data_IF_023190693512
#
_entry.id   IF_023190693512
#
_cell.length_a   1.000
_cell.length_b   1.000
_cell.length_c   1.000
_cell.angle_alpha   90.00
_cell.angle_beta   90.00
_cell.angle_gamma   90.00
#
_symmetry.space_group_name_H-M   'P 1'
#
loop_
_entity.id
_entity.type
_entity.pdbx_description
1 polymer ?
#
# COMPACT_ATOMS: atom_id res chain seq x y z
N UNK A 1 2.03 2.87 12.56
CA UNK A 1 0.32 2.52 13.20
C UNK A 1 -0.04 2.91 14.90
N UNK A 2 1.60 2.47 15.23
CA UNK A 2 1.58 2.36 16.78
C UNK A 2 1.55 3.42 17.51
N UNK A 3 1.81 4.92 17.36
CA UNK A 3 1.67 5.67 18.04
C UNK A 3 -0.25 6.48 17.72
N UNK A 4 -1.12 5.89 16.57
CA UNK A 4 -2.40 6.24 16.37
C UNK A 4 -3.31 5.93 17.72
N UNK A 5 -3.38 4.90 18.20
CA UNK A 5 -3.85 4.40 19.94
C UNK A 5 -3.91 5.28 20.62
N UNK A 6 -2.58 6.17 20.67
CA UNK A 6 -2.36 6.51 21.93
C UNK A 6 -2.51 8.30 21.49
N UNK A 7 -3.01 8.57 20.28
CA UNK A 7 -3.11 10.51 20.49
C UNK A 7 -4.24 10.85 21.04
N UNK A 8 -5.29 10.39 21.69
CA UNK A 8 -5.96 10.49 22.73
C UNK A 8 -5.55 10.66 23.68
N UNK A 9 -4.37 10.17 24.49
CA UNK A 9 -3.78 10.55 25.80
C UNK A 9 -2.49 11.13 25.51
N UNK A 10 -2.13 11.41 24.41
CA UNK A 10 -1.01 12.61 24.02
C UNK A 10 -1.62 13.72 23.75
N UNK A 11 -3.18 13.99 23.28
CA UNK A 11 -3.97 15.07 23.12
C UNK A 11 -3.94 15.41 24.68
N UNK A 12 -4.38 14.22 25.41
CA UNK A 12 -5.17 15.47 26.85
C UNK A 12 -3.68 15.73 27.54
N UNK A 13 -2.54 14.84 27.54
CA UNK A 13 -1.57 14.71 28.16
C UNK A 13 -0.68 16.62 27.96
N UNK A 14 -0.80 16.72 27.01
CA UNK A 14 0.00 18.05 26.06
C UNK A 14 -1.22 19.02 25.75
N UNK A 15 -2.21 18.85 26.23
CA UNK A 15 -3.45 19.83 25.74
C UNK A 15 -3.71 20.30 24.55
N UNK A 16 -3.50 19.54 23.43
CA UNK A 16 -3.36 19.97 22.43
C UNK A 16 -4.53 19.95 22.00
N UNK A 17 -4.52 20.98 20.66
CA UNK A 17 -6.19 21.13 19.42
C UNK A 17 -6.34 19.69 18.81
N UNK A 18 -7.63 19.53 18.42
CA UNK A 18 -7.75 18.93 17.72
C UNK A 18 -7.18 18.83 16.07
N UNK A 19 -6.72 20.25 15.71
CA UNK A 19 -5.74 20.67 14.06
C UNK A 19 -4.36 20.17 14.47
N UNK A 20 -4.15 20.59 15.77
CA UNK A 20 -2.69 20.17 15.76
C UNK A 20 -2.29 18.50 15.80
N UNK A 21 -3.20 17.70 16.50
CA UNK A 21 -3.54 16.14 15.95
C UNK A 21 -3.82 15.55 14.85
N UNK A 22 -4.47 16.44 13.97
CA UNK A 22 -4.74 16.41 12.49
C UNK A 22 -3.19 16.66 11.85
N UNK A 23 -2.79 17.80 12.05
CA UNK A 23 -1.47 18.40 11.23
C UNK A 23 -0.55 17.40 11.76
N UNK A 24 -0.10 16.64 12.82
CA UNK A 24 0.71 15.71 12.95
C UNK A 24 0.64 14.38 12.54
N UNK A 25 -0.61 13.85 11.57
CA UNK A 25 -1.05 13.06 10.78
C UNK A 25 -0.52 13.21 9.78
N UNK A 26 -0.66 14.33 8.94
CA UNK A 26 -0.45 14.60 7.91
C UNK A 26 1.01 14.59 7.78
N UNK A 27 1.40 15.20 8.50
CA UNK A 27 2.75 15.33 8.56
C UNK A 27 3.40 13.54 8.69
N UNK A 28 3.28 12.63 9.21
CA UNK A 28 3.48 11.53 9.51
C UNK A 28 3.20 10.91 7.87
N UNK A 29 2.33 11.13 7.24
CA UNK A 29 1.67 11.12 5.26
C UNK A 29 2.62 11.52 4.42
N UNK A 30 2.83 12.48 4.78
CA UNK A 30 4.35 13.15 4.26
C UNK A 30 5.69 12.88 4.19
N UNK A 31 5.62 12.29 5.36
CA UNK A 31 7.05 11.66 5.60
C UNK A 31 6.95 10.29 4.32
N UNK A 32 5.64 9.44 4.58
CA UNK A 32 5.70 8.07 4.09
C UNK A 32 5.89 8.59 2.42
N UNK A 33 4.85 9.46 1.90
CA UNK A 33 4.87 10.13 0.47
C UNK A 33 6.50 9.80 -0.16
N UNK A 34 7.10 10.49 0.49
CA UNK A 34 8.63 11.26 0.33
C UNK A 34 9.46 9.74 -0.01
N UNK A 35 9.44 9.21 0.88
CA UNK A 35 9.72 7.94 1.58
C UNK A 35 10.07 7.07 0.27
N UNK A 36 8.75 6.64 -0.03
CA UNK A 36 8.15 6.10 -1.20
C UNK A 36 9.25 6.30 -2.50
N UNK A 37 8.72 7.31 -2.49
CA UNK A 37 9.59 8.06 -4.07
C UNK A 37 11.36 7.47 -3.85
N UNK A 38 12.32 7.96 -2.70
CA UNK A 38 13.20 7.74 -2.69
C UNK A 38 13.69 6.33 -2.55
N UNK A 39 13.23 5.18 -1.51
CA UNK A 39 13.28 3.98 -1.68
C UNK A 39 12.55 3.26 -3.06
N UNK A 40 12.02 3.68 -3.61
CA UNK A 40 11.70 2.89 -5.07
C UNK A 40 12.53 2.68 -5.45
N UNK A 41 13.89 3.52 -6.70
CA UNK A 41 14.72 3.51 -7.06
C UNK A 41 16.12 3.36 -6.22
N UNK A 42 16.21 3.12 -4.93
CA UNK A 42 17.02 2.64 -3.96
C UNK A 42 17.23 0.73 -4.04
N UNK A 43 15.75 0.72 -4.05
CA UNK A 43 15.63 -0.76 -4.00
C UNK A 43 16.13 -1.31 -5.13
N UNK A 44 15.95 -0.75 -6.66
CA UNK A 44 16.66 -1.09 -7.92
C UNK A 44 17.93 -1.39 -7.64
N UNK A 45 18.67 -0.37 -6.86
CA UNK A 45 20.38 -0.79 -6.86
C UNK A 45 20.86 -1.72 -5.73
N UNK A 46 20.42 -1.25 -4.65
CA UNK A 46 20.69 -1.65 -3.50
C UNK A 46 19.75 -3.04 -2.75
N UNK A 47 18.83 -3.66 -3.48
CA UNK A 47 18.06 -4.52 -3.01
C UNK A 47 17.48 -4.37 -1.81
N UNK A 48 15.60 -4.98 -2.01
CA UNK A 48 14.97 -5.02 -0.79
C UNK A 48 15.11 -4.86 0.57
N UNK A 49 16.14 -6.28 0.80
CA UNK A 49 16.44 -6.76 2.09
C UNK A 49 17.39 -5.92 2.89
N UNK A 50 18.42 -4.81 2.61
CA UNK A 50 19.36 -4.05 2.64
C UNK A 50 18.79 -2.98 2.99
N UNK A 51 18.06 -2.54 2.06
CA UNK A 51 17.09 -1.35 2.64
C UNK A 51 15.88 -1.78 3.30
N UNK A 52 15.16 -2.24 3.94
CA UNK A 52 14.03 -3.20 4.24
C UNK A 52 14.76 -3.04 5.64
N UNK A 53 15.91 -3.92 6.36
CA UNK A 53 17.03 -3.90 7.42
C UNK A 53 17.24 -2.50 7.96
N UNK A 54 17.86 -1.42 7.05
CA UNK A 54 18.09 -0.22 7.27
C UNK A 54 16.73 0.72 7.88
N UNK A 55 15.74 0.88 6.97
CA UNK A 55 14.63 1.87 7.52
C UNK A 55 14.11 1.08 8.76
N UNK A 56 13.80 -0.68 9.08
CA UNK A 56 13.12 -0.20 10.61
C UNK A 56 14.16 -0.23 11.51
N UNK A 57 15.54 -0.37 11.48
CA UNK A 57 16.66 0.20 12.37
C UNK A 57 16.09 1.57 12.09
N UNK A 58 16.23 2.29 11.33
CA UNK A 58 16.13 3.78 11.38
C UNK A 58 14.83 4.31 11.85
N UNK A 59 13.27 3.72 11.66
CA UNK A 59 12.31 3.98 12.12
C UNK A 59 11.96 3.79 13.77
N UNK A 60 12.74 2.64 14.28
CA UNK A 60 12.59 2.57 15.55
C UNK A 60 13.47 3.43 16.53
N UNK A 61 14.14 4.05 15.87
CA UNK A 61 14.43 5.08 16.75
C UNK A 61 13.60 6.35 17.27
N UNK A 62 13.20 6.93 15.83
CA UNK A 62 12.24 8.19 16.35
C UNK A 62 10.85 7.36 16.99
N UNK A 63 10.78 6.29 16.82
CA UNK A 63 9.11 5.01 17.42
C UNK A 63 9.63 5.16 19.10
N UNK A 64 11.10 5.20 19.39
CA UNK A 64 11.36 4.56 20.96
C UNK A 64 11.23 6.15 21.61
N UNK A 65 11.52 7.16 20.39
CA UNK A 65 11.90 8.79 21.45
C UNK A 65 10.45 9.39 21.93
N UNK A 66 9.21 8.64 20.94
CA UNK A 66 7.88 8.85 21.38
C UNK A 66 7.55 9.40 22.76
N UNK A 67 7.82 9.30 23.59
CA UNK A 67 8.05 9.42 25.38
C UNK A 67 8.57 10.50 25.55
N UNK A 68 9.46 11.02 24.39
CA UNK A 68 10.37 12.49 24.80
C UNK A 68 9.49 13.91 24.13
N UNK A 69 8.34 13.59 23.63
CA UNK A 69 7.50 14.69 23.17
C UNK A 69 6.89 15.62 24.05
N UNK A 70 7.18 16.92 23.62
CA UNK A 70 6.45 17.64 25.41
C UNK A 70 5.93 19.18 24.27
N UNK A 71 5.87 18.88 22.85
CA UNK A 71 5.25 19.82 22.07
C UNK A 71 4.63 19.32 20.91
N UNK A 72 3.47 19.87 20.27
CA UNK A 72 2.88 20.19 19.00
C UNK A 72 3.90 19.78 18.18
N UNK A 73 4.85 20.68 17.98
CA UNK A 73 6.07 21.31 16.93
C UNK A 73 7.33 19.48 17.06
N UNK A 74 6.95 19.20 18.09
CA UNK A 74 7.75 18.20 18.69
C UNK A 74 7.32 16.93 18.10
N UNK A 75 6.11 16.85 17.91
CA UNK A 75 5.08 16.08 17.45
C UNK A 75 5.00 15.61 15.79
N UNK A 76 4.92 17.03 15.55
CA UNK A 76 4.92 16.84 13.72
C UNK A 76 6.38 16.32 13.53
N UNK A 77 7.42 16.79 14.22
CA UNK A 77 8.45 16.38 14.17
C UNK A 77 8.90 14.67 13.84
N UNK A 78 8.23 14.37 14.94
CA UNK A 78 8.05 12.96 15.06
C UNK A 78 7.66 11.69 14.38
N UNK A 79 6.71 12.50 13.75
CA UNK A 79 5.39 11.81 13.44
C UNK A 79 6.36 11.91 11.88
N UNK A 80 6.79 13.01 11.61
CA UNK A 80 7.37 12.97 10.41
C UNK A 80 8.93 12.07 9.93
N UNK A 81 9.32 11.73 11.05
CA UNK A 81 10.26 10.75 11.14
C UNK A 81 9.60 9.14 10.99
N UNK A 82 8.88 9.17 11.66
CA UNK A 82 8.52 7.63 11.92
C UNK A 82 7.74 7.26 10.76
N UNK A 83 7.02 8.84 9.65
CA UNK A 83 6.39 8.48 8.25
C UNK A 83 8.02 7.51 7.52
N UNK A 84 8.42 7.51 7.78
CA UNK A 84 9.91 7.06 7.05
C UNK A 84 9.61 5.57 6.98
N UNK A 85 9.46 4.94 8.11
CA UNK A 85 8.68 3.74 8.19
C UNK A 85 7.39 2.87 6.96
N UNK A 86 6.78 4.13 6.90
CA UNK A 86 5.86 4.16 5.76
C UNK A 86 6.59 3.75 4.28
N UNK A 87 7.20 4.10 3.89
CA UNK A 87 8.13 3.58 2.88
C UNK A 87 8.31 2.12 3.09
N UNK A 88 8.33 1.46 3.76
CA UNK A 88 8.56 0.15 3.91
C UNK A 88 7.71 -0.68 2.99
N UNK A 89 6.16 -0.44 2.79
CA UNK A 89 5.47 -0.73 2.17
C UNK A 89 6.37 -1.02 0.37
N UNK A 90 6.83 -0.27 -0.01
CA UNK A 90 7.29 -0.41 -1.62
C UNK A 90 8.64 -1.74 -1.29
N UNK A 91 9.65 -1.58 0.12
CA UNK A 91 10.30 -2.90 -0.47
C UNK A 91 9.64 -4.15 -0.44
N UNK A 92 8.28 -4.41 0.59
CA UNK A 92 7.89 -5.62 0.58
C UNK A 92 7.28 -5.82 -0.91
N UNK A 93 6.53 -4.88 -1.09
CA UNK A 93 6.05 -5.08 -2.60
C UNK A 93 7.39 -5.34 -3.65
N UNK A 94 8.35 -5.17 -3.40
CA UNK A 94 9.26 -5.29 -4.38
C UNK A 94 10.15 -6.40 -4.38
N UNK A 95 10.23 -6.58 -3.23
CA UNK A 95 10.65 -7.90 -2.66
C UNK A 95 9.76 -9.44 -3.09
N UNK A 96 8.36 -8.77 -2.52
CA UNK A 96 7.68 -9.81 -3.05
C UNK A 96 7.48 -10.37 -4.63
N UNK A 97 7.98 -9.17 -5.30
CA UNK A 97 7.65 -9.49 -7.01
C UNK A 97 8.84 -10.09 -7.39
N UNK A 98 10.40 -10.11 -6.36
CA UNK A 98 11.42 -10.82 -7.02
C UNK A 98 11.68 -12.34 -6.18
N UNK A 99 10.53 -12.16 -5.01
CA UNK A 99 10.97 -14.11 -4.77
C UNK A 99 9.82 -14.81 -5.20
N UNK A 100 9.13 -14.78 -5.53
CA UNK A 100 7.73 -14.93 -6.30
C UNK A 100 7.31 -14.85 -7.84
N UNK A 101 7.33 -16.39 -8.46
CA UNK A 101 7.39 -16.20 -10.12
C UNK A 101 5.96 -15.36 -10.58
N UNK A 102 5.64 -15.02 -12.18
CA UNK A 102 4.95 -14.35 -12.20
C UNK A 102 3.45 -15.09 -12.43
N UNK A 103 3.19 -16.13 -12.25
CA UNK A 103 2.67 -16.72 -11.88
C UNK A 103 1.49 -16.83 -10.90
N UNK A 104 2.21 -16.36 -9.72
CA UNK A 104 2.03 -15.84 -8.45
C UNK A 104 1.99 -14.46 -7.63
N UNK A 105 2.58 -13.97 -8.54
CA UNK A 105 3.01 -12.52 -7.95
C UNK A 105 1.97 -11.87 -7.94
N UNK A 106 0.89 -11.60 -8.41
CA UNK A 106 -0.17 -11.29 -7.90
C UNK A 106 -0.77 -11.44 -6.59
N UNK A 107 -1.05 -12.48 -6.25
CA UNK A 107 -1.43 -13.03 -4.85
C UNK A 107 -0.59 -13.13 -4.16
N UNK A 108 0.75 -13.22 -4.48
CA UNK A 108 2.09 -12.88 -2.88
C UNK A 108 1.87 -11.45 -2.51
N UNK A 109 2.30 -10.34 -3.95
CA UNK A 109 1.90 -8.94 -3.80
C UNK A 109 0.65 -8.32 -2.71
N UNK A 110 -0.79 -9.31 -3.72
CA UNK A 110 -1.81 -8.50 -2.85
C UNK A 110 -1.53 -9.28 -0.99
N UNK A 111 -1.10 -10.53 -0.72
CA UNK A 111 -1.18 -11.04 0.17
C UNK A 111 -0.33 -10.29 1.30
N UNK A 112 1.06 -9.64 0.95
CA UNK A 112 2.02 -9.26 1.09
C UNK A 112 1.72 -7.99 1.93
N UNK A 113 1.05 -7.44 0.67
CA UNK A 113 0.28 -6.11 1.03
C UNK A 113 -1.05 -5.48 2.03
N UNK A 114 -2.30 -6.86 2.10
CA UNK A 114 -3.24 -6.55 2.90
C UNK A 114 -2.45 -7.27 3.76
N UNK A 115 -1.91 -8.04 4.76
CA UNK A 115 -1.25 -8.95 5.80
C UNK A 115 -0.93 -7.29 6.37
N UNK A 116 0.08 -6.61 5.63
CA UNK A 116 0.99 -5.14 6.32
C UNK A 116 -0.12 -4.03 6.62
N UNK A 117 -1.11 -4.08 6.18
CA UNK A 117 -2.39 -3.01 7.04
C UNK A 117 -3.15 -3.62 7.63
N UNK A 118 -3.39 -4.78 7.47
CA UNK A 118 -4.04 -5.82 9.05
C UNK A 118 -3.54 -5.37 10.13
N UNK A 119 -2.35 -5.01 9.89
CA UNK A 119 -1.14 -4.17 11.22
C UNK A 119 -2.18 -2.82 11.94
N UNK A 120 -2.51 -2.30 10.75
CA UNK A 120 -3.56 -1.04 11.76
C UNK A 120 -4.19 -1.66 12.84
N UNK A 121 -5.36 -2.79 13.00
CA UNK A 121 -6.17 -3.48 13.37
C UNK A 121 -5.41 -4.27 14.63
N UNK A 122 -4.62 -4.73 13.98
CA UNK A 122 -3.81 -5.19 15.24
C UNK A 122 -3.24 -4.04 16.37
N UNK A 123 -2.69 -3.07 15.65
CA UNK A 123 -1.78 -2.15 16.47
C UNK A 123 -2.92 -1.54 17.57
N UNK A 124 -4.00 -1.50 16.99
CA UNK A 124 -5.09 -0.85 17.92
C UNK A 124 -5.36 -1.92 19.01
N UNK A 125 -5.64 -2.96 18.83
CA UNK A 125 -5.89 -3.74 19.90
C UNK A 125 -4.58 -3.98 20.95
N UNK A 126 -3.14 -4.30 20.19
CA UNK A 126 -2.15 -4.39 21.08
C UNK A 126 -1.78 -3.62 21.94
N UNK A 127 -1.43 -2.15 21.15
CA UNK A 127 -1.67 -0.82 21.57
C UNK A 127 -2.35 0.06 22.59
N UNK A 128 -3.46 -0.31 22.06
CA UNK A 128 -4.31 0.56 22.88
C UNK A 128 -5.48 -0.09 23.66
N UNK A 129 -5.53 -1.52 23.19
CA UNK A 129 -6.24 -2.01 24.34
C UNK A 129 -5.97 -3.34 25.52
N UNK A 130 -4.59 -3.66 24.88
CA UNK A 130 -3.31 -4.42 25.62
C UNK A 130 -2.46 -3.94 26.79
N UNK A 131 -1.30 -2.92 25.87
CA UNK A 131 -0.01 -2.85 26.78
C UNK A 131 -0.61 -1.25 27.28
N UNK A 132 -1.33 -0.58 27.04
CA UNK A 132 -1.30 0.71 27.00
C UNK A 132 -1.72 0.25 28.70
N UNK A 133 -3.43 -0.17 29.06
CA UNK A 133 -3.53 -0.53 30.52
C UNK A 133 -3.11 -1.38 31.09
N UNK A 134 -2.11 -2.22 30.53
CA UNK A 134 -1.18 -3.19 31.42
C UNK A 134 0.11 -1.86 31.98
N UNK A 135 0.28 -0.89 31.27
CA UNK A 135 1.81 -0.23 31.67
C UNK A 135 1.06 0.87 32.02
N UNK A 136 -0.17 1.37 32.25
CA UNK A 136 -1.22 2.74 33.33
C UNK A 136 -0.70 1.46 34.40
N UNK A 137 -1.07 0.45 34.88
CA UNK A 137 -0.90 -0.73 35.95
C UNK A 137 -0.01 -0.59 36.67
N UNK A 138 0.88 -0.73 35.50
CA UNK A 138 2.83 -1.42 36.38
C UNK A 138 3.56 0.39 36.69
N UNK A 139 3.06 1.23 35.90
CA UNK A 139 3.95 2.92 36.61
C UNK A 139 2.74 3.18 37.42
N UNK A 140 1.46 3.19 37.28
CA UNK A 140 0.32 4.05 38.32
C UNK A 140 -0.11 5.61 37.45
N UNK A 141 0.32 5.94 35.91
CA UNK A 141 0.49 7.00 35.54
C UNK A 141 -0.14 6.89 33.96
N UNK A 142 -1.01 7.21 33.55
CA UNK A 142 -1.03 7.31 31.98
C UNK A 142 -0.29 7.86 31.09
N UNK A 143 0.23 9.13 31.92
CA UNK A 143 1.54 9.51 31.28
C UNK A 143 2.87 8.85 30.86
N UNK A 144 3.35 8.39 31.98
CA UNK A 144 4.07 7.37 32.20
C UNK A 144 4.13 6.11 31.08
N UNK A 145 2.32 5.93 31.54
CA UNK A 145 2.51 4.35 30.35
C UNK A 145 2.71 4.98 29.01
N UNK A 146 2.01 6.09 28.33
CA UNK A 146 2.10 6.43 27.11
C UNK A 146 3.69 6.87 26.52
N UNK A 147 4.79 7.58 27.33
CA UNK A 147 5.42 7.77 26.99
C UNK A 147 6.79 6.25 26.70
N UNK A 148 6.27 5.26 27.18
CA UNK A 148 7.41 4.42 27.69
C UNK A 148 6.96 2.94 26.87
N UNK A 149 5.36 2.85 26.58
CA UNK A 149 4.65 1.72 25.34
C UNK A 149 5.15 1.64 24.47
N UNK A 150 5.51 2.78 23.69
CA UNK A 150 6.07 2.85 22.59
C UNK A 150 7.46 2.27 22.14
N UNK A 151 8.42 1.82 23.16
CA UNK A 151 9.42 0.92 23.40
C UNK A 151 9.60 -0.16 23.21
N UNK A 152 8.08 -0.93 23.22
CA UNK A 152 8.38 -2.53 23.18
C UNK A 152 8.19 -2.36 20.83
N UNK A 153 7.27 -1.31 20.76
CA UNK A 153 7.34 -1.42 19.03
C UNK A 153 8.26 -1.05 18.16
N UNK A 154 9.37 -0.38 18.74
CA UNK A 154 10.49 -0.04 18.79
C UNK A 154 11.06 -0.92 19.02
N UNK A 155 11.94 -1.91 19.65
CA UNK A 155 12.53 -2.97 19.62
C UNK A 155 12.22 -3.91 19.16
N UNK A 156 11.11 -3.93 18.05
CA UNK A 156 10.33 -5.54 17.95
C UNK A 156 10.81 -5.04 16.63
N UNK A 157 10.71 -3.80 15.92
CA UNK A 157 10.93 -3.28 14.70
C UNK A 157 12.60 -3.12 14.14
N UNK A 158 13.37 -2.75 15.51
CA UNK A 158 14.96 -2.81 15.50
C UNK A 158 15.24 -4.71 15.17
N UNK A 159 15.20 -5.46 16.24
CA UNK A 159 15.02 -6.56 16.10
C UNK A 159 14.48 -7.50 14.69
N UNK A 160 13.56 -7.40 14.46
CA UNK A 160 13.19 -7.79 13.00
C UNK A 160 13.84 -7.08 11.80
N UNK A 161 14.52 -5.99 12.04
CA UNK A 161 15.40 -5.23 10.91
C UNK A 161 17.13 -5.88 10.82
N UNK A 162 17.62 -6.27 12.05
CA UNK A 162 18.72 -7.44 12.28
C UNK A 162 18.13 -8.51 11.78
N UNK A 163 17.41 -9.09 11.74
CA UNK A 163 16.86 -10.54 11.72
C UNK A 163 16.80 -10.63 10.28
N UNK A 164 16.00 -9.69 9.38
CA UNK A 164 15.89 -9.62 8.59
C UNK A 164 18.03 -9.42 7.35
N UNK A 165 18.15 -8.51 7.80
CA UNK A 165 19.56 -8.33 7.33
C UNK A 165 20.32 -9.65 7.74
N UNK A 166 20.49 -10.68 8.58
CA UNK A 166 21.37 -11.75 8.50
C UNK A 166 20.94 -13.13 8.29
N UNK A 167 19.71 -13.28 8.17
CA UNK A 167 19.21 -14.64 7.48
C UNK A 167 17.95 -14.41 6.36
N UNK A 168 17.71 -13.66 5.55
CA UNK A 168 17.63 -13.31 4.32
C UNK A 168 18.00 -12.92 2.95
N UNK A 169 17.42 -13.44 1.85
CA UNK A 169 18.21 -13.08 0.56
C UNK A 169 17.42 -12.25 -0.01
N UNK A 170 17.92 -11.28 -1.29
CA UNK A 170 17.41 -10.17 -2.23
C UNK A 170 16.13 -10.92 -3.03
N UNK A 171 16.92 -12.00 -3.33
CA UNK A 171 15.99 -12.82 -4.40
C UNK A 171 16.68 -14.25 -4.16
N UNK A 172 15.78 -15.46 -5.00
CA UNK A 172 15.81 -16.97 -4.68
C UNK A 172 17.67 -17.22 -5.52
N UNK A 173 17.96 -16.39 -6.51
CA UNK A 173 19.30 -16.58 -6.72
C UNK A 173 20.44 -16.19 -6.20
N UNK A 174 20.54 -15.29 -4.62
CA UNK A 174 21.07 -14.90 -3.62
C UNK A 174 20.85 -13.28 -3.24
N UNK A 175 22.17 -12.67 -3.09
CA UNK A 175 21.72 -11.07 -2.48
C UNK A 175 22.93 -10.30 -3.69
N UNK A 176 22.25 -9.33 -4.28
CA UNK A 176 22.70 -8.06 -5.07
C UNK A 176 23.58 -7.87 -5.32
N UNK A 177 24.68 -7.82 -3.93
CA UNK A 177 25.49 -7.58 -3.72
C UNK A 177 27.19 -8.93 -4.27
N UNK A 178 26.59 -10.07 -4.37
CA UNK A 178 26.94 -10.97 -5.15
C UNK A 178 26.75 -11.37 -6.53
N UNK A 179 25.35 -10.77 -6.79
CA UNK A 179 24.57 -10.74 -8.13
C UNK A 179 25.72 -10.22 -9.20
N UNK A 180 25.98 -8.94 -8.27
CA UNK A 180 26.84 -7.64 -9.28
C UNK A 180 28.04 -8.40 -9.66
N UNK A 181 28.79 -8.55 -8.38
CA UNK A 181 30.20 -9.08 -8.61
C UNK A 181 29.98 -10.21 -9.74
N UNK A 182 29.60 -11.39 -9.69
CA UNK A 182 29.19 -11.97 -10.52
C UNK A 182 29.30 -11.54 -11.98
N UNK A 183 28.31 -10.68 -12.01
CA UNK A 183 28.16 -9.68 -13.65
C UNK A 183 27.00 -10.15 -13.84
N UNK A 184 25.75 -10.52 -12.80
CA UNK A 184 24.71 -11.23 -13.23
C UNK A 184 23.42 -10.34 -12.88
N UNK A 185 24.15 -9.49 -12.36
CA UNK A 185 22.85 -7.87 -12.29
C UNK A 185 23.10 -6.82 -13.35
N UNK A 186 22.12 -6.25 -14.22
CA UNK A 186 22.15 -5.66 -14.90
C UNK A 186 22.69 -4.04 -13.87
N UNK A 187 23.58 -3.05 -14.67
CA UNK A 187 23.89 -1.84 -14.18
C UNK A 187 22.54 -0.98 -13.98
N UNK A 188 22.07 -0.75 -12.69
CA UNK A 188 20.88 0.48 -12.86
C UNK A 188 21.75 1.61 -11.88
N UNK A 189 21.44 2.88 -12.17
CA UNK A 189 21.55 3.75 -11.65
C UNK A 189 20.16 4.20 -11.19
N UNK A 190 20.49 4.73 -9.56
CA UNK A 190 19.21 5.77 -9.29
C UNK A 190 18.53 6.78 -9.60
N UNK A 191 19.12 7.48 -10.39
CA UNK A 191 18.51 8.61 -11.38
C UNK A 191 18.18 7.94 -12.61
N UNK A 192 18.70 7.31 -13.55
CA UNK A 192 18.03 6.12 -14.75
C UNK A 192 16.62 5.45 -14.13
N UNK A 193 16.69 4.90 -13.02
CA UNK A 193 15.63 3.62 -12.53
C UNK A 193 14.15 4.98 -12.52
N UNK A 194 14.35 6.24 -11.22
CA UNK A 194 13.78 7.36 -11.34
C UNK A 194 13.03 8.18 -12.35
N UNK A 195 14.06 8.16 -13.30
CA UNK A 195 13.70 9.10 -14.83
C UNK A 195 13.18 8.14 -15.32
N UNK A 196 12.99 6.85 -15.91
CA UNK A 196 12.41 5.86 -16.66
C UNK A 196 10.88 5.44 -15.78
N UNK A 197 11.13 5.29 -14.72
CA UNK A 197 9.54 4.91 -14.05
C UNK A 197 9.08 6.16 -14.33
N UNK A 198 9.55 7.25 -13.94
CA UNK A 198 8.28 8.29 -14.07
C UNK A 198 8.03 9.49 -15.33
N UNK A 199 8.82 8.78 -16.41
CA UNK A 199 8.23 8.83 -18.03
C UNK A 199 7.38 7.66 -18.39
N UNK A 200 7.20 6.74 -18.02
CA UNK A 200 6.61 5.34 -17.98
C UNK A 200 5.04 6.33 -17.87
N UNK A 201 4.36 6.24 -18.55
CA UNK A 201 2.57 6.73 -18.79
C UNK A 201 1.99 5.74 -17.86
N UNK A 202 2.09 4.15 -17.79
CA UNK A 202 1.66 3.28 -16.95
C UNK A 202 1.90 3.14 -15.67
N UNK A 203 2.62 4.29 -15.27
CA UNK A 203 3.08 4.49 -13.52
C UNK A 203 2.01 4.94 -13.63
N UNK A 204 1.92 6.20 -14.00
CA UNK A 204 0.86 7.03 -13.33
C UNK A 204 -0.63 7.16 -13.41
N UNK A 205 -0.83 6.07 -14.82
CA UNK A 205 -2.58 5.76 -14.56
C UNK A 205 -2.60 4.47 -13.51
N UNK A 206 -1.57 3.86 -13.29
CA UNK A 206 -1.88 3.01 -11.66
C UNK A 206 -1.51 4.05 -10.37
N UNK A 207 -0.65 5.01 -10.38
CA UNK A 207 -0.46 6.00 -9.27
C UNK A 207 -1.97 6.38 -8.76
N UNK A 208 -2.60 7.17 -9.79
CA UNK A 208 -4.19 7.60 -9.52
C UNK A 208 -5.52 6.19 -9.81
N UNK A 209 -4.94 5.26 -10.51
CA UNK A 209 -5.85 4.05 -10.01
C UNK A 209 -5.45 3.70 -8.27
N UNK A 210 -4.97 3.61 -7.75
CA UNK A 210 -3.85 3.15 -6.71
C UNK A 210 -4.31 4.49 -5.41
N UNK A 211 -4.44 5.90 -5.84
CA UNK A 211 -4.52 6.71 -5.34
C UNK A 211 -6.20 6.52 -4.68
N UNK A 212 -7.07 5.79 -6.14
CA UNK A 212 -9.05 5.81 -6.06
C UNK A 212 -8.72 4.37 -5.16
N UNK A 213 -7.85 3.32 -4.59
CA UNK A 213 -8.48 2.50 -3.99
C UNK A 213 -7.68 2.36 -2.40
N UNK A 214 -6.16 2.50 -2.35
CA UNK A 214 -5.66 2.68 -1.39
C UNK A 214 -5.84 3.75 -0.19
N UNK A 215 -6.04 4.97 -1.29
CA UNK A 215 -6.40 6.52 -0.60
C UNK A 215 -7.47 6.47 0.14
N UNK A 216 -8.94 5.47 -0.53
CA UNK A 216 -10.33 5.35 -0.18
C UNK A 216 -9.95 4.39 1.26
N UNK A 217 -9.12 3.78 1.23
CA UNK A 217 -9.03 2.68 2.53
C UNK A 217 -8.31 3.68 3.53
N UNK A 218 -7.67 4.29 3.26
CA UNK A 218 -6.78 4.94 4.01
C UNK A 218 -7.82 6.47 4.99
N UNK A 219 -8.84 6.69 4.03
CA UNK A 219 -9.55 7.46 4.41
C UNK A 219 -10.80 7.21 5.34
N UNK A 220 -11.71 5.82 4.71
CA UNK A 220 -12.55 5.32 5.69
C UNK A 220 -11.60 4.39 6.57
N UNK A 221 -11.21 4.26 6.70
CA UNK A 221 -10.23 3.95 8.62
C UNK A 221 -10.75 4.67 9.33
N UNK A 222 -10.64 6.64 8.94
CA UNK A 222 -11.06 7.68 9.58
C UNK A 222 -12.41 8.22 9.69
N UNK A 223 -12.74 8.10 8.37
CA UNK A 223 -14.37 8.71 8.06
C UNK A 223 -15.57 7.83 8.30
N UNK A 224 -15.11 6.77 8.08
CA UNK A 224 -16.09 5.68 8.77
C UNK A 224 -16.57 6.11 10.26
N UNK A 225 -16.24 6.07 11.12
CA UNK A 225 -16.47 6.31 12.54
C UNK A 225 -17.60 6.97 12.27
N UNK A 226 -16.53 8.33 12.18
CA UNK A 226 -17.34 9.94 12.38
C UNK A 226 -18.43 9.97 11.95
N UNK A 227 -18.74 8.82 10.00
CA UNK A 227 -19.99 9.04 9.78
C UNK A 227 -21.62 8.32 10.41
N UNK A 228 -21.03 7.07 11.16
CA UNK A 228 -21.68 6.20 11.74
C UNK A 228 -22.18 6.77 12.57
N UNK A 229 -21.34 7.92 13.83
CA UNK A 229 -21.26 8.80 14.60
C UNK A 229 -22.68 9.83 14.33
N UNK A 230 -22.34 10.81 12.82
CA UNK A 230 -22.87 11.74 12.54
C UNK A 230 -24.52 10.98 11.91
N UNK A 231 -24.56 10.37 11.19
CA UNK A 231 -25.57 10.11 9.95
C UNK A 231 -26.32 8.92 10.85
N UNK A 232 -26.08 8.35 11.72
CA UNK A 232 -26.84 7.23 12.22
C UNK A 232 -26.85 7.18 13.86
N UNK A 233 -26.27 8.30 14.89
CA UNK A 233 -26.42 8.63 15.74
C UNK A 233 -25.82 7.16 16.68
N UNK A 234 -24.68 6.51 16.19
CA UNK A 234 -24.04 5.12 17.02
C UNK A 234 -23.36 5.95 18.12
N UNK A 235 -23.04 5.42 19.05
CA UNK A 235 -21.66 5.59 19.98
C UNK A 235 -20.44 5.52 19.40
N UNK A 236 -19.62 6.18 20.01
CA UNK A 236 -18.63 6.09 19.21
C UNK A 236 -17.65 4.96 18.92
N UNK A 237 -17.94 4.29 20.25
CA UNK A 237 -17.48 2.79 20.71
C UNK A 237 -18.24 1.79 19.31
N UNK A 238 -19.64 1.70 19.01
CA UNK A 238 -20.03 1.03 18.24
C UNK A 238 -19.11 1.60 16.52
N UNK A 239 -19.27 2.76 16.75
CA UNK A 239 -19.32 3.64 15.32
C UNK A 239 -17.67 2.94 14.80
N UNK A 240 -17.12 2.80 16.02
CA UNK A 240 -15.76 2.48 15.53
C UNK A 240 -15.50 0.78 15.40
N UNK A 241 -16.24 0.23 15.96
CA UNK A 241 -16.74 -1.36 15.73
C UNK A 241 -17.05 -1.39 14.44
N UNK A 242 -17.64 -0.81 13.81
CA UNK A 242 -18.07 -0.80 12.22
C UNK A 242 -16.98 -0.50 11.65
N UNK A 243 -16.50 0.32 11.89
CA UNK A 243 -15.52 0.88 10.76
C UNK A 243 -14.28 0.22 10.76
N UNK A 244 -13.66 -0.94 11.77
CA UNK A 244 -12.80 -1.87 11.93
C UNK A 244 -13.14 -2.86 11.16
N UNK A 245 -14.23 -3.15 10.82
CA UNK A 245 -14.82 -4.23 9.53
C UNK A 245 -14.38 -3.73 8.36
N UNK A 246 -14.34 -2.97 7.91
CA UNK A 246 -13.01 -2.33 7.24
C UNK A 246 -12.07 -2.25 6.51
N UNK A 247 -10.91 -2.45 7.91
CA UNK A 247 -9.71 -3.13 8.09
C UNK A 247 -9.47 -4.45 7.74
N UNK A 248 -10.69 -5.19 8.82
CA UNK A 248 -10.23 -6.47 9.24
C UNK A 248 -10.88 -7.63 7.58
N UNK A 249 -11.10 -6.66 6.80
CA UNK A 249 -11.28 -7.43 5.18
C UNK A 249 -10.11 -7.45 4.71
N UNK A 250 -8.95 -6.24 4.82
CA UNK A 250 -7.25 -6.96 4.62
C UNK A 250 -6.76 -7.99 4.64
N UNK A 251 -7.78 -9.14 5.70
CA UNK A 251 -7.12 -10.43 5.91
C UNK A 251 -7.18 -11.59 4.82
N UNK A 252 -7.96 -11.37 3.80
CA UNK A 252 -8.31 -11.75 2.42
C UNK A 252 -8.52 -11.47 1.44
N UNK A 253 -9.71 -10.22 1.15
CA UNK A 253 -9.92 -9.44 0.71
C UNK A 253 -9.03 -9.08 -0.78
N UNK A 254 -7.83 -8.55 -0.07
CA UNK A 254 -6.94 -8.05 -1.24
C UNK A 254 -6.25 -9.43 -1.74
N UNK A 255 -6.06 -10.41 -1.05
CA UNK A 255 -5.72 -11.54 -1.55
C UNK A 255 -6.32 -11.96 -2.59
N UNK A 256 -7.61 -12.14 -2.61
CA UNK A 256 -8.66 -12.59 -3.47
C UNK A 256 -8.29 -11.63 -4.56
N UNK A 257 -8.33 -10.49 -4.49
CA UNK A 257 -8.20 -9.30 -5.44
C UNK A 257 -7.01 -9.82 -6.69
N UNK A 258 -5.93 -10.24 -5.63
CA UNK A 258 -4.30 -11.07 -6.65
C UNK A 258 -4.45 -12.17 -7.49
N UNK A 259 -5.27 -12.90 -6.85
CA UNK A 259 -5.77 -14.20 -7.43
C UNK A 259 -6.63 -14.47 -8.26
N UNK A 260 -7.71 -13.19 -8.30
CA UNK A 260 -8.28 -13.18 -9.76
C UNK A 260 -7.94 -12.84 -11.03
N UNK A 261 -6.89 -11.87 -10.21
CA UNK A 261 -5.75 -11.43 -11.42
C UNK A 261 -4.66 -11.94 -12.19
N UNK A 262 -4.25 -13.01 -11.32
CA UNK A 262 -3.60 -14.39 -11.59
C UNK A 262 -4.03 -15.39 -12.04
N UNK A 263 -5.31 -15.69 -11.98
CA UNK A 263 -6.38 -16.46 -13.02
C UNK A 263 -6.61 -16.08 -14.18
N UNK A 264 -7.00 -14.98 -14.28
CA UNK A 264 -6.99 -14.04 -15.16
C UNK A 264 -6.17 -13.72 -16.03
N UNK A 265 -5.14 -13.94 -15.64
CA UNK A 265 -4.01 -13.75 -16.39
C UNK A 265 -3.67 -14.79 -17.21
N UNK A 266 -3.48 -15.78 -16.46
CA UNK A 266 -3.34 -17.48 -16.76
C UNK A 266 -4.42 -18.05 -17.92
N UNK A 267 -5.36 -17.53 -17.65
CA UNK A 267 -6.37 -17.71 -19.10
C UNK A 267 -6.20 -16.69 -20.23
N UNK A 268 -6.57 -15.26 -20.03
CA UNK A 268 -6.60 -14.26 -20.84
C UNK A 268 -5.05 -13.44 -21.26
N UNK A 269 -4.00 -13.84 -20.44
CA UNK A 269 -2.68 -13.38 -20.49
C UNK A 269 -2.91 -11.69 -19.98
N UNK A 270 -2.35 -10.43 -20.15
CA UNK A 270 -2.29 -9.35 -19.55
C UNK A 270 -3.79 -8.35 -19.85
N UNK A 271 -3.98 -8.66 -20.59
CA UNK A 271 -5.29 -8.32 -21.09
C UNK A 271 -6.62 -8.83 -20.61
N UNK A 272 -6.36 -10.08 -19.79
CA UNK A 272 -7.73 -10.61 -18.39
C UNK A 272 -7.39 -10.06 -17.30
N UNK A 273 -5.53 -9.72 -16.84
CA UNK A 273 -5.15 -8.95 -15.49
C UNK A 273 -5.59 -8.00 -15.80
N UNK A 274 -5.63 -6.87 -16.63
CA UNK A 274 -6.39 -5.64 -17.02
C UNK A 274 -8.03 -5.16 -16.62
N UNK A 275 -8.70 -6.12 -17.47
CA UNK A 275 -9.38 -6.33 -16.97
C UNK A 275 -10.23 -6.52 -15.66
N UNK A 276 -9.69 -7.21 -14.97
CA UNK A 276 -10.02 -7.45 -13.07
C UNK A 276 -10.13 -6.15 -12.61
N UNK A 277 -8.50 -5.22 -12.99
CA UNK A 277 -8.24 -3.85 -12.30
C UNK A 277 -9.42 -3.12 -12.63
N UNK A 278 -10.26 -3.20 -13.91
CA UNK A 278 -11.46 -2.42 -14.36
C UNK A 278 -12.27 -2.63 -13.38
N UNK A 279 -12.39 -4.11 -13.59
CA UNK A 279 -14.03 -4.70 -12.98
C UNK A 279 -14.25 -4.01 -11.39
N UNK A 280 -12.82 -4.23 -11.04
CA UNK A 280 -13.00 -4.33 -9.34
C UNK A 280 -12.93 -2.78 -8.79
N UNK A 281 -12.49 -1.75 -9.96
CA UNK A 281 -12.33 -0.18 -9.59
C UNK A 281 -13.98 -0.20 -9.99
N UNK A 282 -14.57 -0.58 -10.69
CA UNK A 282 -15.62 0.25 -11.40
C UNK A 282 -16.63 -0.33 -10.49
N UNK A 283 -16.88 -1.58 -9.62
CA UNK A 283 -17.56 -2.01 -8.76
C UNK A 283 -17.41 -1.53 -7.14
N UNK A 284 -16.15 -1.16 -7.21
CA UNK A 284 -15.83 0.05 -6.02
C UNK A 284 -16.31 0.99 -6.02
N UNK A 285 -16.16 1.85 -6.93
CA UNK A 285 -16.75 3.20 -7.29
C UNK A 285 -18.49 3.17 -7.14
N UNK A 286 -19.16 1.96 -8.01
CA UNK A 286 -20.25 1.87 -7.65
C UNK A 286 -21.17 1.50 -6.41
N UNK A 287 -20.22 0.76 -5.61
CA UNK A 287 -20.62 0.76 -4.36
C UNK A 287 -20.52 1.47 -3.25
N UNK A 288 -19.37 2.92 -3.48
CA UNK A 288 -20.10 4.34 -2.70
C UNK A 288 -21.26 4.93 -3.00
N UNK A 289 -21.42 5.27 -4.09
CA UNK A 289 -22.88 5.23 -4.57
C UNK A 289 -23.90 5.00 -3.90
N UNK A 290 -23.47 3.04 -3.55
CA UNK A 290 -24.52 2.11 -3.10
C UNK A 290 -24.98 2.81 -1.66
N UNK A 291 -23.67 2.79 -1.20
CA UNK A 291 -23.15 3.03 0.30
C UNK A 291 -24.01 4.82 0.78
N UNK A 292 -23.49 5.57 0.17
CA UNK A 292 -24.02 6.71 0.04
C UNK A 292 -25.72 6.96 0.04
N UNK A 293 -26.42 6.25 -0.30
CA UNK A 293 -27.86 6.31 -0.70
C UNK A 293 -28.51 5.21 0.12
N UNK A 294 -27.90 4.49 1.05
CA UNK A 294 -28.37 3.73 2.06
C UNK A 294 -28.79 4.55 3.40
N UNK A 295 -30.07 4.14 4.01
CA UNK A 295 -31.28 4.90 4.83
C UNK A 295 -31.02 4.13 6.30
N UNK A 296 -30.67 2.88 6.18
CA UNK A 296 -30.85 1.94 7.03
C UNK A 296 -29.38 1.72 8.00
N UNK A 297 -28.79 1.78 9.14
CA UNK A 297 -27.98 0.96 9.78
C UNK A 297 -27.74 -0.32 9.50
N UNK A 298 -28.24 -1.22 9.09
CA UNK A 298 -28.04 -2.73 8.78
C UNK A 298 -27.94 -2.28 7.06
N UNK A 299 -28.08 -2.48 6.31
CA UNK A 299 -28.42 -1.78 4.90
C UNK A 299 -26.51 -0.74 4.74
N UNK A 300 -26.39 -0.03 5.50
CA UNK A 300 -25.14 1.01 5.43
C UNK A 300 -24.04 -0.20 6.08
N UNK A 301 -24.14 -0.80 6.77
CA UNK A 301 -22.67 -1.73 7.52
C UNK A 301 -23.04 -2.75 6.70
N UNK A 302 -23.92 -3.17 5.82
CA UNK A 302 -23.91 -4.45 4.74
C UNK A 302 -23.14 -3.90 3.25
N UNK A 303 -23.46 -2.83 2.88
CA UNK A 303 -22.70 -1.83 1.82
C UNK A 303 -21.26 -1.41 2.29
N UNK A 304 -20.96 -1.18 3.49
CA UNK A 304 -19.77 -0.98 3.68
C UNK A 304 -18.75 -2.57 3.37
N UNK A 305 -19.26 -3.23 3.94
CA UNK A 305 -18.48 -4.84 3.87
C UNK A 305 -18.36 -5.03 2.69
N UNK A 306 -19.23 -4.91 1.46
CA UNK A 306 -18.82 -5.06 -0.13
C UNK A 306 -18.26 -4.36 -0.89
N UNK A 307 -18.27 -3.15 -0.10
CA UNK A 307 -17.71 -1.59 -0.69
C UNK A 307 -15.98 -1.65 -0.27
N UNK A 308 -15.44 -2.35 0.98
CA UNK A 308 -14.46 -2.45 1.43
C UNK A 308 -13.58 -3.92 0.75
N UNK A 309 -14.72 -4.75 0.30
CA UNK A 309 -13.79 -6.04 -0.61
C UNK A 309 -13.61 -5.55 -1.71
N UNK A 310 -14.43 -4.79 -2.41
CA UNK A 310 -13.65 -4.43 -3.81
C UNK A 310 -12.64 -3.34 -3.52
N UNK A 311 -12.49 -2.39 -2.92
CA UNK A 311 -11.52 -1.83 -2.68
C UNK A 311 -10.23 -2.37 -2.29
N UNK A 312 -10.32 -3.30 -1.23
CA UNK A 312 -9.23 -4.03 -1.18
C UNK A 312 -8.53 -5.05 -1.90
N UNK A 313 -9.61 -5.74 -2.91
CA UNK A 313 -9.41 -6.28 -4.41
C UNK A 313 -9.24 -5.51 -5.43
N UNK A 314 -9.29 -4.38 -5.94
CA UNK A 314 -8.49 -3.32 -6.48
C UNK A 314 -7.02 -2.94 -6.30
N UNK A 315 -7.33 -2.91 -4.82
CA UNK A 315 -5.35 -2.82 -3.84
C UNK A 315 -4.96 -3.78 -4.62
N UNK A 316 -5.06 -5.21 -4.39
CA UNK A 316 -4.40 -6.50 -5.09
C UNK A 316 -4.36 -6.37 -6.62
N UNK A 317 -5.23 -6.21 -7.10
CA UNK A 317 -4.81 -5.82 -8.54
C UNK A 317 -4.00 -5.42 -9.02
N UNK A 318 -3.58 -4.00 -8.09
CA UNK A 318 -2.94 -2.87 -8.65
C UNK A 318 -1.65 -3.33 -8.99
N UNK A 319 -0.85 -3.76 -7.64
CA UNK A 319 0.30 -4.45 -7.35
C UNK A 319 0.91 -5.79 -8.21
N UNK A 320 -0.74 -6.46 -8.60
CA UNK A 320 -0.06 -7.33 -9.69
C UNK A 320 0.48 -6.86 -11.03
N UNK A 321 -0.28 -6.08 -11.53
CA UNK A 321 0.33 -4.91 -12.53
C UNK A 321 1.67 -4.21 -12.40
N UNK A 322 1.89 -3.94 -11.47
CA UNK A 322 3.16 -3.34 -11.64
C UNK A 322 4.73 -3.82 -11.63
N UNK A 323 4.95 -5.01 -11.34
CA UNK A 323 5.70 -6.02 -11.70
C UNK A 323 6.22 -5.88 -13.18
N UNK A 324 5.10 -5.65 -13.98
CA UNK A 324 5.21 -5.83 -15.29
C UNK A 324 5.55 -4.78 -16.41
N UNK A 325 5.01 -3.36 -15.69
CA UNK A 325 5.31 -2.01 -16.33
C UNK A 325 6.74 -2.01 -16.68
N UNK A 326 7.35 -2.06 -16.25
CA UNK A 326 9.16 -1.45 -16.01
C UNK A 326 10.12 -2.30 -15.30
N UNK A 327 10.11 -3.87 -15.60
CA UNK A 327 10.65 -4.88 -14.61
C UNK A 327 12.36 -4.17 -14.05
N UNK A 328 13.04 -3.60 -14.68
CA UNK A 328 14.43 -3.41 -14.91
C UNK A 328 14.16 -1.82 -13.34
N UNK A 329 13.04 -0.93 -13.38
CA UNK A 329 12.70 -0.40 -12.36
C UNK A 329 11.70 -0.20 -11.42
N UNK A 330 11.60 -1.43 -11.65
CA UNK A 330 10.11 -2.08 -10.46
C UNK A 330 10.13 -1.10 -9.21
N UNK A 331 11.39 -1.10 -9.12
CA UNK A 331 11.10 -0.26 -7.39
C UNK A 331 10.93 1.12 -7.40
N UNK A 332 11.23 2.00 -8.51
CA UNK A 332 10.82 3.37 -8.66
C UNK A 332 9.26 3.03 -9.37
N UNK A 333 8.62 2.41 -10.15
CA UNK A 333 7.40 2.19 -10.28
C UNK A 333 6.49 2.15 -8.84
N UNK A 334 7.36 0.76 -8.48
CA UNK A 334 6.54 0.54 -6.86
C UNK A 334 6.42 1.88 -6.25
N UNK A 335 7.51 2.69 -5.71
CA UNK A 335 7.44 3.58 -5.15
C UNK A 335 6.31 5.04 -5.38
N UNK A 336 6.45 5.27 -6.90
CA UNK A 336 5.58 6.20 -7.82
C UNK A 336 4.49 6.12 -7.43
N UNK A 337 3.87 4.58 -7.73
CA UNK A 337 2.33 3.66 -7.34
C UNK A 337 1.80 4.04 -6.03
N UNK A 338 3.17 3.52 -5.27
CA UNK A 338 2.54 3.42 -3.85
C UNK A 338 2.44 4.40 -3.28
N UNK A 339 2.93 5.99 -3.81
CA UNK A 339 2.78 6.92 -2.86
C UNK A 339 1.75 7.38 -3.20
N UNK A 340 1.18 6.92 -4.77
CA UNK A 340 -0.38 7.21 -5.69
C UNK A 340 -1.57 7.84 -4.11
N UNK A 341 -1.16 6.08 -3.34
CA UNK A 341 -2.47 5.90 -2.37
C UNK A 341 -2.28 7.02 -1.22
N UNK A 342 -1.40 7.42 -0.55
CA UNK A 342 -1.18 8.35 0.27
C UNK A 342 -1.98 9.71 -0.33
N UNK A 343 -1.68 10.49 -1.42
CA UNK A 343 -1.87 11.44 -1.90
C UNK A 343 -3.24 11.21 -2.09
N UNK A 344 -3.38 10.62 -2.52
CA UNK A 344 -5.25 10.25 -2.76
C UNK A 344 -6.50 10.32 -0.89
N UNK A 345 -5.41 9.39 -0.42
CA UNK A 345 -5.72 9.56 1.11
C UNK A 345 -6.11 11.07 1.62
N UNK A 346 -4.77 12.20 0.93
CA UNK A 346 -4.57 13.32 1.48
C UNK A 346 -5.88 14.10 0.98
N UNK A 347 -6.53 13.65 -0.54
CA UNK A 347 -7.20 14.44 -1.50
C UNK A 347 -8.51 13.92 -0.71
N UNK A 348 -8.98 12.93 -0.49
CA UNK A 348 -10.15 12.15 -0.05
C UNK A 348 -10.28 13.01 1.42
N UNK A 349 -9.52 12.98 2.19
CA UNK A 349 -9.70 13.13 3.23
C UNK A 349 -9.95 14.91 3.30
N UNK A 350 -9.07 15.75 2.56
CA UNK A 350 -9.50 16.93 2.54
C UNK A 350 -11.27 17.21 2.51
N UNK A 351 -11.34 16.66 0.91
CA UNK A 351 -13.05 16.32 1.03
C UNK A 351 -14.00 16.14 2.20
N UNK A 352 -13.52 15.33 2.60
CA UNK A 352 -14.64 14.61 3.70
C UNK A 352 -14.47 15.68 5.16
N UNK A 353 -13.43 16.68 5.01
CA UNK A 353 -13.00 17.57 6.12
C UNK A 353 -14.42 18.80 5.57
N UNK A 354 -13.93 19.28 4.34
CA UNK A 354 -14.71 20.43 3.75
C UNK A 354 -15.53 20.54 3.68
N UNK A 355 -16.82 19.05 3.03
CA UNK A 355 -17.46 18.99 2.24
C UNK A 355 -18.76 18.63 3.09
N UNK A 356 -19.84 18.20 3.28
CA UNK A 356 -20.82 17.45 3.52
C UNK A 356 -20.71 15.67 3.15
N UNK A 357 -21.06 14.89 3.78
CA UNK A 357 -20.46 13.29 3.20
C UNK A 357 -20.79 12.82 2.36
N UNK A 358 -22.42 13.14 1.88
CA UNK A 358 -22.69 13.04 0.91
C UNK A 358 -22.50 13.62 -0.50
N UNK A 359 -21.70 14.74 -0.49
CA UNK A 359 -20.66 15.54 -1.82
C UNK A 359 -19.41 15.22 -2.04
N UNK A 360 -18.82 15.14 -0.43
CA UNK A 360 -17.18 14.15 -0.02
C UNK A 360 -17.47 12.09 -1.02
N UNK A 361 -18.49 11.40 -0.88
CA UNK A 361 -18.60 10.37 -1.18
C UNK A 361 -19.19 10.50 -2.93
N UNK A 362 -19.49 11.35 -3.08
CA UNK A 362 -20.10 11.57 -4.66
C UNK A 362 -19.15 11.96 -5.32
N UNK A 363 -17.83 12.81 -5.01
CA UNK A 363 -16.26 12.73 -5.73
C UNK A 363 -15.94 11.80 -5.46
N UNK A 364 -15.34 11.00 -4.61
CA UNK A 364 -14.93 9.41 -4.28
C UNK A 364 -15.37 8.82 -5.83
N UNK A 365 -16.87 8.06 -5.43
CA UNK A 365 -17.00 7.57 -6.20
C UNK A 365 -17.07 7.89 -8.10
N UNK A 366 -17.09 9.00 -7.88
CA UNK A 366 -17.00 9.49 -9.39
C UNK A 366 -15.47 9.57 -9.43
N UNK A 367 -14.61 9.65 -9.01
CA UNK A 367 -13.14 9.38 -8.80
C UNK A 367 -12.56 8.19 -9.20
N UNK A 368 -13.22 7.20 -8.42
CA UNK A 368 -12.98 6.34 -8.88
C UNK A 368 -13.41 5.44 -10.12
N UNK A 369 -14.58 5.57 -10.26
CA UNK A 369 -15.33 5.91 -11.72
C UNK A 369 -14.28 6.12 -12.84
N UNK A 370 -14.22 7.20 -12.90
CA UNK A 370 -13.09 7.80 -14.00
C UNK A 370 -12.22 7.02 -13.57
N UNK A 371 -11.08 7.07 -12.97
CA UNK A 371 -9.84 6.10 -12.41
C UNK A 371 -10.01 4.57 -13.37
N UNK A 372 -11.26 4.04 -13.52
CA UNK A 372 -11.17 2.74 -14.37
C UNK A 372 -11.40 2.73 -15.62
N UNK A 373 -11.61 3.92 -16.06
CA UNK A 373 -12.16 3.81 -17.77
C UNK A 373 -10.37 4.02 -18.23
N UNK A 374 -9.24 4.81 -17.07
CA UNK A 374 -8.13 4.74 -17.62
C UNK A 374 -7.53 3.53 -18.13
N UNK A 375 -7.66 2.84 -17.22
CA UNK A 375 -7.68 1.24 -17.75
C UNK A 375 -6.83 1.14 -19.30
N UNK A 376 -8.03 1.61 -19.80
CA UNK A 376 -8.16 1.55 -21.32
C UNK A 376 -6.90 2.07 -22.53
N UNK A 377 -6.39 2.99 -21.27
CA UNK A 377 -4.80 3.69 -21.46
C UNK A 377 -3.92 2.99 -21.16
N UNK A 378 -3.76 2.16 -20.39
CA UNK A 378 -2.75 0.89 -19.87
C UNK A 378 -2.05 0.01 -21.21
N UNK A 379 -0.78 0.41 -21.68
CA UNK A 379 -0.52 -0.48 -22.95
C UNK A 379 1.43 -0.83 -22.22
N UNK A 380 1.55 -2.30 -22.00
CA UNK A 380 2.54 -2.46 -21.32
C UNK A 380 3.60 -3.31 -22.57
N UNK A 381 4.87 -2.57 -22.84
CA UNK A 381 5.56 -3.20 -23.97
C UNK A 381 5.49 -5.08 -23.69
N UNK A 382 5.17 -5.94 -25.11
CA UNK A 382 5.46 -6.94 -24.93
C UNK A 382 3.91 -7.28 -24.68
N UNK A 383 3.22 -6.91 -24.21
CA UNK A 383 1.97 -7.54 -23.38
C UNK A 383 0.43 -7.06 -24.33
N UNK A 384 -0.59 -7.54 -24.29
CA UNK A 384 -1.65 -7.35 -24.74
C UNK A 384 -2.55 -6.16 -23.66
N UNK A 385 -2.91 -4.93 -24.29
CA UNK A 385 -4.25 -3.96 -23.83
C UNK A 385 -5.34 -4.39 -23.72
N UNK A 386 -6.09 -3.65 -23.26
CA UNK A 386 -7.55 -3.74 -22.95
C UNK A 386 -8.38 -3.93 -24.13
N UNK A 387 -7.96 -3.81 -25.42
CA UNK A 387 -8.63 -3.33 -26.73
C UNK A 387 -7.83 -4.47 -27.60
N UNK A 388 -6.53 -3.91 -27.80
CA UNK A 388 -5.71 -4.44 -29.04
C UNK A 388 -4.61 -5.02 -28.26
N UNK A 389 -3.81 -5.70 -29.31
CA UNK A 389 -2.74 -6.00 -29.15
C UNK A 389 -2.56 -7.72 -28.65
N UNK A 390 -1.94 -8.23 -28.65
CA UNK A 390 -1.44 -9.54 -28.36
C UNK A 390 -0.60 -9.75 -27.28
N UNK A 391 -0.18 -10.63 -26.58
CA UNK A 391 0.86 -11.02 -25.49
C UNK A 391 1.70 -11.42 -26.80
N UNK A 392 3.12 -11.16 -26.38
CA UNK A 392 4.36 -12.01 -27.05
C UNK A 392 4.87 -12.03 -26.07
N UNK A 393 5.21 -13.50 -25.75
CA UNK A 393 6.28 -13.93 -24.93
C UNK A 393 7.59 -14.36 -25.92
N UNK A 394 8.64 -13.87 -25.29
CA UNK A 394 9.89 -14.43 -26.45
C UNK A 394 10.45 -15.04 -25.17
N UNK A 395 11.07 -16.53 -25.64
CA UNK A 395 11.66 -17.39 -25.02
C UNK A 395 13.41 -16.79 -24.83
N UNK A 396 13.74 -16.77 -23.64
CA UNK A 396 15.52 -16.44 -23.54
C UNK A 396 16.48 -17.02 -24.11
N UNK A 397 15.90 -18.26 -23.97
CA UNK A 397 17.01 -19.36 -24.98
C UNK A 397 17.15 -19.29 -26.26
N UNK A 398 15.47 -19.01 -27.04
CA UNK A 398 15.38 -19.35 -28.55
C UNK A 398 15.19 -18.24 -28.96
N UNK A 399 15.03 -17.19 -28.30
CA UNK A 399 14.51 -15.69 -29.17
C UNK A 399 13.33 -15.87 -30.04
N UNK A 400 12.24 -16.58 -29.82
CA UNK A 400 11.32 -17.17 -30.42
C UNK A 400 9.84 -16.89 -29.96
N UNK A 401 8.86 -16.59 -30.07
CA UNK A 401 7.87 -16.43 -29.63
C UNK A 401 6.98 -17.52 -29.22
N UNK A 402 6.94 -17.75 -27.83
CA UNK A 402 6.74 -19.13 -27.52
C UNK A 402 5.02 -18.73 -27.59
N UNK A 403 4.43 -20.46 -27.88
CA UNK A 403 3.18 -20.28 -27.91
C UNK A 403 2.53 -20.28 -26.17
N UNK A 404 1.10 -20.37 -26.29
CA UNK A 404 0.38 -19.70 -24.88
C UNK A 404 0.23 -21.00 -23.86
N UNK A 405 0.45 -22.11 -24.54
CA UNK A 405 0.91 -23.02 -23.52
C UNK A 405 2.03 -23.45 -22.69
N UNK A 406 3.39 -22.38 -23.60
CA UNK A 406 4.03 -22.92 -22.69
C UNK A 406 4.75 -21.62 -22.17
N UNK A 407 4.42 -20.32 -21.51
CA UNK A 407 4.46 -19.25 -20.87
C UNK A 407 4.92 -19.94 -19.64
N UNK A 408 4.41 -20.92 -19.27
CA UNK A 408 4.51 -21.37 -17.80
C UNK A 408 5.73 -22.09 -17.46
N UNK A 409 6.57 -21.89 -16.50
CA UNK A 409 7.96 -22.27 -16.41
C UNK A 409 9.03 -21.82 -17.36
N UNK A 410 9.00 -21.25 -18.32
CA UNK A 410 9.82 -20.17 -19.53
C UNK A 410 10.73 -19.27 -18.61
N UNK A 411 11.95 -18.54 -18.55
CA UNK A 411 12.51 -17.27 -19.00
C UNK A 411 11.89 -16.25 -19.67
N UNK A 412 11.21 -15.82 -19.60
CA UNK A 412 10.44 -14.62 -20.79
C UNK A 412 11.22 -13.58 -21.15
N UNK A 413 11.63 -13.29 -21.78
CA UNK A 413 12.50 -11.69 -22.10
C UNK A 413 11.85 -10.77 -22.25
N UNK A 414 11.64 -9.91 -21.35
CA UNK A 414 10.11 -8.87 -21.69
C UNK A 414 10.98 -8.03 -21.93
N UNK A 415 12.47 -7.84 -22.26
CA UNK A 415 13.48 -6.51 -22.59
C UNK A 415 13.63 -6.45 -24.65
N UNK A 416 13.42 -7.70 -24.78
CA UNK A 416 13.81 -8.07 -26.20
C UNK A 416 12.81 -6.94 -26.99
N UNK A 417 13.60 -5.97 -28.14
CA UNK A 417 12.97 -5.33 -28.98
C UNK A 417 11.62 -5.43 -29.82
N UNK A 418 10.91 -5.29 -29.65
CA UNK A 418 9.67 -5.56 -30.64
C UNK A 418 10.06 -4.88 -32.43
N UNK A 419 11.43 -5.76 -32.60
CA UNK A 419 12.04 -5.89 -34.08
C UNK A 419 10.91 -6.72 -35.05
N UNK A 420 10.48 -5.81 -36.62
CA UNK A 420 10.05 -6.06 -37.44
C UNK A 420 10.32 -7.83 -37.69
N UNK A 421 9.24 -8.36 -37.01
CA UNK A 421 8.98 -9.64 -37.77
C UNK A 421 8.14 -9.38 -38.96
N UNK A 422 8.65 -9.62 -40.38
CA UNK A 422 7.66 -9.83 -41.13
C UNK A 422 7.05 -10.56 -41.53
#
# INVERSE_FOLDING_TARGET
FAISPLLPFIKEDLNLTNDQIWTSSIAGVGGTVFMRFLLGPLCDVYGARVLFSIVLCLAAIPTACTGLVETATGLYCLRLAIGVAGGSFVMCQYWTSRMFTKEVVGTANALAGGWGNLGAGVTNILMGSMLMPLFENIFGSTETAWRTVCIIPAVVAFVTGIVIWNISDDCPKGNYTDLKIRGLFPPVTISASFTKASLNWNTWILFLQYACCFGVELTMNTAAALYFVDEYGQSSEAARSIAAIFGWLNLFARGLGGFFSDASMYNYGMKGRIWIQTIFLFLEGGMVFVFMHTTTLGGSIAALVVFSLFVQAAEGTSYAIVPYIDPPNMGSVSGIVGAGGNVGAVGFGLAFRELEYKRAFFIMGFSILASSVLSIFIVIQGYSAIIWGKDRYVSKETGKILPRDKWIGEEVDTSAPVGNIK
#
